data_IF_207161123435
#
_entry.id   IF_207161123435
#
_cell.length_a   1.000
_cell.length_b   1.000
_cell.length_c   1.000
_cell.angle_alpha   90.00
_cell.angle_beta   90.00
_cell.angle_gamma   90.00
#
_symmetry.space_group_name_H-M   'P 1'
#
loop_
_entity.id
_entity.type
_entity.pdbx_description
1 polymer ?
#
# COMPACT_ATOMS: atom_id res chain seq x y z
N UNK A 1 -35.10 60.50 10.75
CA UNK A 1 -34.78 59.38 10.12
C UNK A 1 -33.93 58.37 11.24
N UNK A 2 -34.56 58.20 11.70
CA UNK A 2 -33.14 57.76 13.09
C UNK A 2 -33.70 56.41 14.11
N UNK A 3 -35.24 55.93 13.43
CA UNK A 3 -35.67 54.50 14.32
C UNK A 3 -35.36 53.45 13.17
N UNK A 4 -34.92 53.48 11.80
CA UNK A 4 -34.66 52.10 11.00
C UNK A 4 -33.16 52.15 11.37
N UNK A 5 -32.04 52.74 11.76
CA UNK A 5 -31.25 52.38 12.10
C UNK A 5 -30.40 51.60 13.81
N UNK A 6 -31.66 51.61 14.40
CA UNK A 6 -31.34 51.37 15.63
C UNK A 6 -31.79 50.23 15.76
N UNK A 7 -32.89 49.54 14.68
CA UNK A 7 -33.52 48.22 14.44
C UNK A 7 -32.44 47.27 14.15
N UNK A 8 -31.39 47.87 13.27
CA UNK A 8 -30.30 46.80 12.74
C UNK A 8 -28.94 46.52 13.49
N UNK A 9 -29.08 47.50 14.32
CA UNK A 9 -28.10 47.03 15.65
C UNK A 9 -28.91 45.84 16.64
N UNK A 10 -30.07 45.52 16.80
CA UNK A 10 -30.44 44.62 17.79
C UNK A 10 -29.89 42.96 16.94
N UNK A 11 -30.21 42.90 15.48
CA UNK A 11 -30.19 42.61 14.94
C UNK A 11 -28.76 41.59 14.40
N UNK A 12 -27.90 41.91 15.07
CA UNK A 12 -26.32 41.40 15.03
C UNK A 12 -26.55 40.97 16.73
N UNK A 13 -27.08 41.14 17.60
CA UNK A 13 -26.69 40.05 19.03
C UNK A 13 -28.02 38.81 18.74
N UNK A 14 -28.40 38.65 17.72
CA UNK A 14 -29.68 37.89 17.32
C UNK A 14 -29.05 36.42 16.68
N UNK A 15 -28.05 37.35 15.53
CA UNK A 15 -27.22 36.35 14.47
C UNK A 15 -25.91 35.79 15.33
N UNK A 16 -25.49 36.14 16.03
CA UNK A 16 -24.14 36.28 16.52
C UNK A 16 -24.02 34.89 17.00
N UNK A 17 -24.91 34.40 17.99
CA UNK A 17 -24.94 32.76 18.49
C UNK A 17 -25.10 31.99 17.74
N UNK A 18 -26.15 31.50 16.58
CA UNK A 18 -26.45 30.76 15.88
C UNK A 18 -24.62 30.99 14.63
N UNK A 19 -24.31 31.97 14.25
CA UNK A 19 -23.05 32.02 13.43
C UNK A 19 -21.56 31.20 14.29
N UNK A 20 -21.76 31.83 16.08
CA UNK A 20 -21.01 30.63 16.89
C UNK A 20 -21.03 29.15 16.35
N UNK A 21 -22.62 29.24 16.66
CA UNK A 21 -22.50 27.85 16.80
C UNK A 21 -22.17 26.66 15.31
N UNK A 22 -22.67 27.58 14.28
CA UNK A 22 -22.77 27.04 12.92
C UNK A 22 -21.03 27.00 12.90
N UNK A 23 -20.70 27.92 12.96
CA UNK A 23 -18.61 27.57 13.08
C UNK A 23 -17.78 26.54 13.78
N UNK A 24 -18.26 26.62 14.77
CA UNK A 24 -18.25 25.24 15.57
C UNK A 24 -18.71 23.88 15.41
N UNK A 25 -19.89 23.55 14.53
CA UNK A 25 -20.31 22.57 13.63
C UNK A 25 -19.35 22.38 12.46
N UNK A 26 -18.93 23.46 11.86
CA UNK A 26 -18.26 23.38 10.83
C UNK A 26 -17.05 22.63 10.74
N UNK A 27 -16.27 23.12 12.20
CA UNK A 27 -14.93 22.31 12.38
C UNK A 27 -15.04 21.01 12.71
N UNK A 28 -16.26 20.64 13.45
CA UNK A 28 -16.29 18.85 13.45
C UNK A 28 -16.47 18.30 12.03
N UNK A 29 -17.60 19.16 11.37
CA UNK A 29 -17.61 18.32 9.83
C UNK A 29 -16.15 18.57 8.87
N UNK A 30 -15.02 19.41 9.46
CA UNK A 30 -13.76 19.20 8.93
C UNK A 30 -13.33 17.97 9.81
N UNK A 31 -13.40 18.08 10.85
CA UNK A 31 -12.33 16.49 11.43
C UNK A 31 -13.17 15.45 11.24
N UNK A 32 -14.19 15.18 10.49
CA UNK A 32 -15.27 14.34 10.26
C UNK A 32 -14.35 13.60 8.77
N UNK A 33 -13.93 15.17 8.18
CA UNK A 33 -13.87 15.19 6.52
C UNK A 33 -12.14 14.48 6.67
N UNK A 34 -11.29 14.37 7.17
CA UNK A 34 -9.95 14.47 7.39
C UNK A 34 -10.07 13.14 8.08
N UNK A 35 -10.70 13.09 8.92
CA UNK A 35 -10.81 11.22 9.16
C UNK A 35 -11.37 10.32 8.64
N UNK A 36 -11.99 10.84 7.61
CA UNK A 36 -12.53 10.15 6.56
C UNK A 36 -11.65 9.62 5.28
N UNK A 37 -10.88 10.66 5.21
CA UNK A 37 -9.59 10.85 3.91
C UNK A 37 -8.13 9.82 4.71
N UNK A 38 -8.29 10.04 6.04
CA UNK A 38 -7.27 9.13 6.85
C UNK A 38 -7.17 7.66 6.96
N UNK A 39 -9.05 7.02 7.00
CA UNK A 39 -9.55 6.02 6.97
C UNK A 39 -9.03 5.14 5.66
N UNK A 40 -9.63 6.21 4.47
CA UNK A 40 -9.02 5.91 3.18
C UNK A 40 -8.02 5.90 2.54
N UNK A 41 -7.05 6.63 3.18
CA UNK A 41 -5.30 6.07 2.98
C UNK A 41 -5.02 4.98 4.16
N UNK A 42 -6.00 4.73 5.01
CA UNK A 42 -5.47 3.16 5.78
C UNK A 42 -6.08 2.21 5.14
N UNK A 43 -7.00 2.14 4.02
CA UNK A 43 -7.62 1.11 3.64
C UNK A 43 -6.79 0.77 2.54
N UNK A 44 -6.08 1.67 1.72
CA UNK A 44 -5.13 1.51 0.64
C UNK A 44 -3.89 1.07 0.62
N UNK A 45 -3.29 2.18 1.73
CA UNK A 45 -2.33 0.73 2.64
C UNK A 45 -2.53 -0.65 2.92
N UNK A 46 -3.35 -0.61 3.45
CA UNK A 46 -3.82 -2.40 3.53
C UNK A 46 -3.83 -3.10 2.34
N UNK A 47 -4.83 -2.65 1.19
CA UNK A 47 -4.63 -3.32 -0.04
C UNK A 47 -3.02 -3.34 -0.68
N UNK A 48 -2.52 -2.12 -0.47
CA UNK A 48 -0.95 -2.14 -1.13
C UNK A 48 -0.17 -3.18 -0.42
N UNK A 49 -0.42 -3.08 1.02
CA UNK A 49 0.62 -4.18 1.65
C UNK A 49 0.17 -5.49 1.69
N UNK A 50 -1.07 -5.85 1.27
CA UNK A 50 -1.90 -7.55 0.58
C UNK A 50 -1.22 -7.55 -0.38
N UNK A 51 -1.06 -7.07 -1.61
CA UNK A 51 -0.74 -6.95 -3.00
C UNK A 51 1.31 -7.04 -3.16
N UNK A 52 1.67 -6.39 -1.86
CA UNK A 52 3.38 -6.72 -1.97
C UNK A 52 3.61 -8.00 -0.91
N UNK A 53 2.72 -8.67 -0.27
CA UNK A 53 2.81 -9.75 0.16
C UNK A 53 2.96 -10.93 -0.48
N UNK A 54 2.36 -10.67 -1.75
CA UNK A 54 1.19 -11.71 -2.58
C UNK A 54 2.62 -11.59 -3.57
N UNK A 55 3.15 -10.23 -4.21
CA UNK A 55 3.95 -10.34 -4.78
C UNK A 55 5.25 -11.19 -4.44
N UNK A 56 5.64 -10.63 -3.37
CA UNK A 56 6.79 -11.72 -1.93
C UNK A 56 6.77 -13.18 -2.04
N UNK A 57 5.42 -13.64 -1.72
CA UNK A 57 5.28 -15.08 -2.68
C UNK A 57 5.68 -15.46 -3.58
N UNK A 58 5.49 -15.06 -4.74
CA UNK A 58 5.07 -15.40 -5.99
C UNK A 58 6.75 -15.70 -6.41
N UNK A 59 7.43 -14.37 -5.64
CA UNK A 59 8.68 -14.34 -6.15
C UNK A 59 10.01 -15.24 -5.83
N UNK A 60 9.32 -15.76 -4.16
CA UNK A 60 10.36 -16.91 -3.18
C UNK A 60 9.80 -18.29 -4.02
N UNK A 61 8.54 -18.91 -4.63
CA UNK A 61 8.16 -19.82 -5.32
C UNK A 61 9.13 -19.71 -6.98
N UNK A 62 9.66 -18.85 -7.56
CA UNK A 62 10.13 -18.62 -8.41
C UNK A 62 11.06 -19.38 -8.10
N UNK A 63 11.95 -18.07 -7.24
CA UNK A 63 13.34 -18.58 -6.94
C UNK A 63 13.13 -20.12 -6.58
N UNK A 64 13.01 -20.83 -5.51
CA UNK A 64 12.79 -22.29 -5.27
C UNK A 64 12.52 -22.51 -6.44
N UNK A 65 11.84 -22.64 -7.17
CA UNK A 65 12.04 -23.46 -8.78
C UNK A 65 13.37 -23.13 -9.41
N UNK A 66 13.58 -21.86 -9.34
CA UNK A 66 14.85 -21.16 -10.35
C UNK A 66 16.24 -22.51 -9.58
N UNK A 67 16.55 -22.30 -8.36
CA UNK A 67 16.95 -22.98 -7.36
C UNK A 67 17.18 -24.44 -7.78
N UNK A 68 16.14 -25.08 -8.21
CA UNK A 68 16.24 -26.62 -8.42
C UNK A 68 16.52 -27.15 -9.57
N UNK A 69 15.91 -25.69 -10.85
CA UNK A 69 16.50 -25.87 -12.22
C UNK A 69 18.38 -26.09 -11.95
N UNK A 70 18.69 -25.20 -11.37
CA UNK A 70 20.59 -24.99 -11.08
C UNK A 70 20.64 -26.04 -10.65
N UNK A 71 19.94 -26.93 -9.72
CA UNK A 71 20.51 -27.80 -9.10
C UNK A 71 20.82 -29.09 -10.54
N UNK A 72 19.76 -29.12 -11.11
CA UNK A 72 19.29 -30.44 -11.86
C UNK A 72 20.28 -30.06 -13.13
N UNK A 73 20.50 -28.61 -13.86
CA UNK A 73 21.46 -28.49 -14.39
C UNK A 73 23.20 -29.06 -13.78
N UNK A 74 23.48 -28.45 -12.72
CA UNK A 74 24.71 -29.67 -12.26
C UNK A 74 24.92 -30.49 -12.45
N UNK A 75 23.52 -31.40 -11.94
CA UNK A 75 23.95 -32.60 -11.77
C UNK A 75 23.46 -33.34 -13.11
N UNK A 76 23.76 -32.66 -14.02
CA UNK A 76 24.47 -32.90 -15.54
C UNK A 76 25.19 -33.03 -16.09
N UNK A 77 25.46 -32.14 -15.71
CA UNK A 77 27.02 -31.50 -16.21
C UNK A 77 27.98 -32.73 -15.12
N UNK A 78 28.16 -32.85 -13.98
CA UNK A 78 28.10 -33.96 -13.22
C UNK A 78 28.20 -35.26 -13.84
N UNK A 79 27.47 -35.66 -14.66
CA UNK A 79 26.89 -37.15 -14.89
C UNK A 79 27.79 -36.97 -16.71
N UNK A 80 27.87 -35.41 -17.24
CA UNK A 80 28.33 -35.54 -18.40
C UNK A 80 30.16 -35.71 -18.02
N UNK A 81 30.82 -35.39 -17.10
CA UNK A 81 31.52 -35.34 -16.58
C UNK A 81 32.13 -36.51 -16.49
N UNK A 82 31.20 -37.75 -15.92
CA UNK A 82 31.77 -39.17 -15.34
C UNK A 82 31.88 -39.98 -16.64
N UNK A 83 30.23 -39.10 -17.80
CA UNK A 83 30.72 -40.08 -19.08
C UNK A 83 32.24 -39.73 -19.87
N UNK A 84 32.30 -38.68 -20.04
CA UNK A 84 33.85 -38.30 -20.83
C UNK A 84 34.93 -38.99 -20.03
N UNK A 85 35.13 -39.15 -18.69
CA UNK A 85 36.12 -39.69 -17.79
C UNK A 85 36.59 -41.42 -17.89
N UNK A 86 34.76 -41.90 -18.26
CA UNK A 86 34.71 -43.16 -18.62
C UNK A 86 35.19 -43.34 -19.82
N UNK A 87 34.83 -42.56 -20.94
CA UNK A 87 35.11 -42.53 -22.52
C UNK A 87 37.15 -42.62 -22.99
N UNK A 88 37.70 -41.61 -22.04
CA UNK A 88 39.20 -41.45 -21.73
C UNK A 88 39.49 -42.97 -21.30
N UNK A 89 39.35 -43.65 -20.78
CA UNK A 89 39.49 -44.65 -19.72
C UNK A 89 39.35 -45.88 -20.84
N UNK A 90 38.24 -46.30 -21.86
CA UNK A 90 38.01 -46.63 -22.87
C UNK A 90 39.12 -47.00 -23.79
N UNK A 91 39.68 -45.59 -24.28
CA UNK A 91 40.26 -45.04 -25.30
C UNK A 91 41.20 -45.21 -24.98
N UNK A 92 42.29 -45.40 -23.39
CA UNK A 92 43.35 -45.95 -22.85
C UNK A 92 43.72 -47.46 -22.58
N UNK A 93 42.54 -48.15 -22.54
CA UNK A 93 42.79 -49.72 -22.63
C UNK A 93 42.65 -50.27 -23.84
#
# INVERSE_FOLDING_TARGET
MHKAASGLRGVGHHTAKPLQEFRAQSHDLGALGALGSLLGAKGEIEKGMTTLVKLTKALEEEWEAEAKLMGDVSAAFDLLDVLIAAAVQEKKG
#
